data_IF_915479223659
#
_entry.id   IF_915479223659
#
_cell.length_a   1.000
_cell.length_b   1.000
_cell.length_c   1.000
_cell.angle_alpha   90.00
_cell.angle_beta   90.00
_cell.angle_gamma   90.00
#
_symmetry.space_group_name_H-M   'P 1'
#
loop_
_entity.id
_entity.type
_entity.pdbx_description
1 polymer ?
#
# COMPACT_ATOMS: atom_id res chain seq x y z
N UNK A 1 13.15 7.61 2.99
CA UNK A 1 11.43 8.06 2.82
C UNK A 1 10.90 7.18 3.03
N UNK A 2 9.20 7.11 4.26
CA UNK A 2 8.30 6.29 4.30
C UNK A 2 6.76 6.65 4.32
N UNK A 3 6.12 6.46 4.00
CA UNK A 3 4.62 6.97 3.40
C UNK A 3 3.78 5.90 4.40
N UNK A 4 2.96 6.32 4.78
CA UNK A 4 2.15 6.04 5.82
C UNK A 4 0.58 6.34 4.63
N UNK A 5 -0.17 5.26 4.04
CA UNK A 5 -1.46 5.18 3.74
C UNK A 5 -2.44 4.45 4.00
N UNK A 6 -3.34 5.33 4.26
CA UNK A 6 -4.62 5.01 4.10
C UNK A 6 -5.63 4.60 3.15
N UNK A 7 -6.15 3.25 3.10
CA UNK A 7 -7.21 2.61 2.41
C UNK A 7 -8.44 1.99 3.07
N UNK A 8 -9.34 2.82 2.19
CA UNK A 8 -10.81 2.69 2.83
C UNK A 8 -11.45 2.76 1.66
N UNK A 9 -12.77 2.99 2.29
CA UNK A 9 -13.73 2.82 0.90
C UNK A 9 -14.33 1.71 0.08
N UNK A 10 -14.62 0.61 0.65
CA UNK A 10 -14.71 -0.93 -0.23
C UNK A 10 -16.54 -0.65 -0.14
N UNK A 11 -16.21 0.36 -1.18
CA UNK A 11 -17.80 0.86 -1.62
C UNK A 11 -18.94 -0.46 -1.33
N UNK A 12 -18.72 -1.05 -1.92
CA UNK A 12 -19.78 -2.40 -2.06
C UNK A 12 -19.72 -3.75 -1.28
N UNK A 13 -18.66 -3.53 -0.08
CA UNK A 13 -18.90 -5.05 1.10
C UNK A 13 -18.53 -4.56 2.16
N UNK A 14 -18.12 -3.74 2.71
CA UNK A 14 -18.62 -2.88 4.01
C UNK A 14 -17.67 -1.74 4.21
N UNK A 15 -18.35 -1.26 4.46
CA UNK A 15 -18.12 0.59 4.61
C UNK A 15 -17.24 0.74 5.95
N UNK A 16 -16.91 -0.08 6.83
CA UNK A 16 -16.14 0.09 8.01
C UNK A 16 -14.73 -0.20 8.06
N UNK A 17 -14.45 -1.36 6.54
CA UNK A 17 -13.23 -2.13 6.27
C UNK A 17 -12.25 -1.02 5.56
N UNK A 18 -11.20 -1.46 6.33
CA UNK A 18 -9.68 -0.42 6.26
C UNK A 18 -8.20 -1.09 6.35
N UNK A 19 -7.83 -0.89 6.08
CA UNK A 19 -6.45 -0.90 5.95
C UNK A 19 -5.38 0.16 5.95
N UNK A 20 -3.83 0.12 6.91
CA UNK A 20 -3.12 1.31 7.23
C UNK A 20 -1.91 0.57 6.78
N UNK A 21 -1.10 0.71 5.57
CA UNK A 21 0.20 0.78 5.02
C UNK A 21 1.36 1.33 5.74
N UNK A 22 2.06 0.90 5.96
CA UNK A 22 3.82 1.54 5.70
C UNK A 22 4.40 1.23 4.25
N UNK A 23 4.88 2.16 3.39
CA UNK A 23 5.33 1.86 2.20
C UNK A 23 6.98 2.60 2.57
N UNK A 24 8.15 2.10 2.56
CA UNK A 24 9.52 2.05 2.21
C UNK A 24 10.00 2.71 1.12
N UNK A 25 9.93 3.91 0.46
CA UNK A 25 10.29 4.14 -0.95
C UNK A 25 11.33 3.40 -1.61
N UNK A 26 12.34 3.81 -0.66
CA UNK A 26 13.94 3.00 -0.72
C UNK A 26 14.01 1.52 -0.87
N UNK A 27 13.37 0.55 -0.17
CA UNK A 27 13.55 -0.60 0.26
C UNK A 27 12.56 -1.20 -1.24
N UNK A 28 11.93 -0.25 -1.46
CA UNK A 28 10.43 -0.65 -2.68
C UNK A 28 9.46 -1.74 -1.71
N UNK A 29 9.33 -2.04 -0.30
CA UNK A 29 8.29 -3.01 0.47
C UNK A 29 7.39 -2.01 0.50
N UNK A 30 6.66 -2.57 1.67
CA UNK A 30 5.08 -2.05 2.37
C UNK A 30 5.02 -3.31 3.67
N UNK A 31 4.23 -2.55 4.40
CA UNK A 31 3.87 -3.38 5.48
C UNK A 31 2.77 -3.01 5.77
N UNK A 32 2.14 -3.95 6.66
CA UNK A 32 0.12 -3.50 6.71
C UNK A 32 0.54 -3.46 8.35
N UNK A 33 0.16 -2.10 8.69
CA UNK A 33 0.23 -2.04 10.45
C UNK A 33 -1.59 -1.41 11.38
N UNK A 34 -1.90 -1.80 10.49
CA UNK A 34 -3.88 -1.69 11.11
C UNK A 34 -4.65 -2.55 9.50
N UNK A 35 -5.38 -3.15 9.70
CA UNK A 35 -6.73 -3.03 9.41
C UNK A 35 -7.62 -4.10 9.73
N UNK A 36 -8.86 -3.62 9.41
CA UNK A 36 -10.30 -4.39 9.46
C UNK A 36 -10.87 -4.76 8.46
N UNK A 37 -11.73 -5.65 8.31
CA UNK A 37 -13.09 -6.25 7.37
C UNK A 37 -12.37 -6.64 6.08
N UNK A 38 -10.65 -6.65 5.72
CA UNK A 38 -9.80 -6.61 4.85
C UNK A 38 -8.99 -8.01 4.82
N UNK A 39 -8.96 -8.62 4.16
CA UNK A 39 -7.66 -9.65 3.64
C UNK A 39 -6.81 -9.51 3.16
N UNK A 40 -5.59 -8.50 3.74
CA UNK A 40 -4.20 -8.30 3.22
C UNK A 40 -3.22 -9.24 4.19
N UNK A 41 -1.99 -9.10 2.97
CA UNK A 41 -1.01 -9.55 3.36
C UNK A 41 0.01 -9.05 4.44
N UNK A 42 0.38 -9.26 5.45
CA UNK A 42 1.12 -8.33 6.24
C UNK A 42 2.53 -7.66 5.95
N UNK A 43 3.17 -8.30 5.20
CA UNK A 43 3.73 -7.25 3.68
C UNK A 43 4.39 -7.78 2.50
N UNK A 44 4.79 -7.06 2.10
CA UNK A 44 5.08 -7.46 1.16
C UNK A 44 6.36 -6.28 -0.01
N UNK A 45 6.58 -6.40 -1.85
CA UNK A 45 6.83 -5.11 -2.33
C UNK A 45 5.87 -4.37 -2.79
N UNK A 46 6.39 -3.26 -3.24
CA UNK A 46 5.64 -2.04 -3.94
C UNK A 46 6.79 -2.04 -5.33
N UNK A 47 5.77 -2.00 -6.29
CA UNK A 47 6.76 -1.68 -7.62
C UNK A 47 5.60 -0.92 -8.72
N UNK A 48 6.23 -0.18 -9.88
CA UNK A 48 5.49 0.80 -10.56
C UNK A 48 4.51 -0.51 -11.37
N UNK A 49 3.22 -0.16 -10.93
CA UNK A 49 1.86 -0.91 -11.70
C UNK A 49 1.26 -0.13 -13.32
N UNK A 50 0.73 -0.65 -14.11
CA UNK A 50 0.12 0.83 -14.92
C UNK A 50 -0.98 0.79 -14.28
N UNK A 51 -1.56 2.39 -14.03
CA UNK A 51 -1.62 3.62 -13.56
C UNK A 51 -1.45 4.05 -12.36
N UNK A 52 -0.43 3.21 -11.64
CA UNK A 52 0.26 3.76 -10.28
C UNK A 52 1.39 2.97 -9.55
N UNK A 53 0.73 3.03 -8.58
CA UNK A 53 1.65 1.69 -7.33
C UNK A 53 1.19 0.68 -7.29
N UNK A 54 1.73 -0.31 -7.48
CA UNK A 54 1.29 -2.02 -7.36
C UNK A 54 1.70 -2.42 -5.60
N UNK A 55 1.47 -2.42 -5.32
CA UNK A 55 1.43 -3.52 -4.07
C UNK A 55 1.37 -5.07 -4.04
N UNK A 56 2.55 -5.73 -3.92
CA UNK A 56 2.62 -7.07 -3.97
C UNK A 56 2.62 -8.06 -2.79
N UNK A 57 1.81 -9.09 -2.78
CA UNK A 57 2.40 -10.10 -1.64
C UNK A 57 3.66 -10.65 -1.38
N UNK A 58 3.97 -10.77 -0.19
CA UNK A 58 5.31 -11.59 -0.23
C UNK A 58 5.77 -13.14 -0.26
N UNK A 59 4.43 -13.59 0.26
CA UNK A 59 4.16 -14.96 -0.31
C UNK A 59 3.98 -15.60 -1.26
N UNK A 60 3.20 -15.19 -2.16
CA UNK A 60 2.66 -15.19 -3.60
C UNK A 60 3.24 -14.89 -4.73
N UNK A 61 3.91 -13.61 -4.51
CA UNK A 61 3.87 -12.17 -5.45
C UNK A 61 2.87 -12.02 -6.30
N UNK A 62 2.12 -12.31 -5.60
CA UNK A 62 0.54 -11.88 -6.35
C UNK A 62 0.53 -10.26 -6.02
N UNK A 63 0.22 -9.40 -6.85
CA UNK A 63 -0.46 -8.09 -6.98
C UNK A 63 -1.74 -8.37 -5.96
N UNK A 64 -1.75 -7.43 -4.42
CA UNK A 64 -2.97 -7.45 -4.02
C UNK A 64 -3.61 -6.08 -4.62
N UNK A 65 -3.15 -4.82 -4.37
CA UNK A 65 -3.57 -4.04 -5.46
C UNK A 65 -3.06 -2.89 -6.06
N UNK A 66 -3.50 -1.75 -6.37
CA UNK A 66 -2.46 -1.02 -7.31
C UNK A 66 -3.29 0.63 -6.32
N UNK A 67 -2.55 1.31 -6.45
CA UNK A 67 -2.88 2.69 -6.20
C UNK A 67 -2.29 3.40 -7.31
N UNK A 68 -3.84 3.67 -7.76
CA UNK A 68 -4.27 4.20 -8.86
C UNK A 68 -3.63 5.60 -8.67
N UNK A 69 -2.41 6.44 -9.64
CA UNK A 69 -2.26 7.92 -9.61
C UNK A 69 -0.75 7.80 -8.40
N UNK A 70 -0.79 7.40 -7.60
CA UNK A 70 0.32 7.16 -6.75
C UNK A 70 1.89 6.57 -6.96
N UNK A 71 2.42 7.90 -7.41
CA UNK A 71 3.95 8.21 -7.78
C UNK A 71 5.34 7.77 -6.76
N UNK A 72 5.41 6.46 -6.41
CA UNK A 72 6.56 6.43 -5.83
C UNK A 72 8.24 6.61 -6.29
N UNK A 73 8.22 6.81 -7.52
CA UNK A 73 9.25 7.28 -8.51
C UNK A 73 9.43 8.72 -8.88
N UNK A 74 8.42 9.50 -8.90
CA UNK A 74 8.01 10.68 -8.95
C UNK A 74 9.62 11.15 -7.77
N UNK A 75 10.18 12.08 -8.40
CA UNK A 75 11.40 13.14 -7.41
C UNK A 75 10.68 13.45 -6.89
N UNK A 76 9.76 14.63 -7.09
CA UNK A 76 8.96 15.29 -5.62
C UNK A 76 8.04 14.41 -4.32
N UNK A 77 8.42 12.90 -4.82
CA UNK A 77 7.66 12.08 -3.87
C UNK A 77 6.05 12.28 -3.65
N UNK A 78 5.56 11.54 -2.91
CA UNK A 78 4.28 11.77 -2.71
C UNK A 78 3.99 12.67 -1.54
N UNK A 79 2.90 13.36 -1.00
CA UNK A 79 2.34 14.57 -0.23
C UNK A 79 1.50 14.38 0.37
N UNK A 80 1.60 14.55 2.38
CA UNK A 80 0.26 14.16 2.95
C UNK A 80 -0.57 15.21 2.24
N UNK A 81 -2.13 14.29 2.36
CA UNK A 81 -3.33 14.44 1.94
C UNK A 81 -3.46 13.85 0.83
N UNK A 82 -2.15 13.58 -0.35
CA UNK A 82 -2.52 13.08 -1.32
C UNK A 82 -3.49 11.85 -1.60
N UNK A 83 -4.39 11.66 -2.29
CA UNK A 83 -5.74 10.75 -2.67
C UNK A 83 -5.80 10.40 -4.25
N UNK A 84 -6.50 9.13 -3.85
CA UNK A 84 -6.61 8.34 -5.26
C UNK A 84 -7.35 7.33 -5.33
N UNK A 85 -8.11 6.44 -6.19
CA UNK A 85 -8.51 5.24 -6.16
C UNK A 85 -7.72 3.97 -5.79
N UNK A 86 -7.92 2.98 -4.91
CA UNK A 86 -7.53 1.59 -4.89
C UNK A 86 -8.15 0.71 -5.93
N UNK A 87 -6.98 0.10 -6.95
CA UNK A 87 -7.58 -1.21 -7.17
C UNK A 87 -7.53 -2.21 -6.84
N UNK A 88 -8.22 -2.80 -6.39
CA UNK A 88 -8.13 -4.21 -5.63
C UNK A 88 -7.94 -5.58 -6.42
N UNK A 89 -7.05 -6.71 -6.45
CA UNK A 89 -6.92 -7.33 -6.96
C UNK A 89 -7.50 -8.83 -6.19
N UNK A 90 -8.66 -9.04 -5.90
CA UNK A 90 -9.49 -10.35 -5.27
C UNK A 90 -9.33 -11.50 -6.09
N UNK A 91 -9.50 -12.38 -5.58
CA UNK A 91 -9.22 -13.85 -6.54
C UNK A 91 -10.59 -14.08 -7.33
N UNK A 92 -11.68 -13.71 -7.00
CA UNK A 92 -12.98 -13.88 -7.08
C UNK A 92 -13.63 -13.06 -8.24
N UNK A 93 -14.04 -14.26 -9.31
CA UNK A 93 -14.82 -13.51 -10.43
C UNK A 93 -15.98 -12.60 -10.63
N UNK A 94 -15.86 -11.41 -9.09
CA UNK A 94 -16.90 -10.65 -9.27
C UNK A 94 -16.56 -9.36 -8.88
N UNK A 95 -16.15 -8.21 -10.06
CA UNK A 95 -15.80 -7.21 -10.54
C UNK A 95 -14.86 -6.37 -10.05
N UNK A 96 -13.65 -5.37 -10.16
CA UNK A 96 -12.86 -4.61 -9.88
C UNK A 96 -13.75 -3.80 -8.71
N UNK A 97 -13.13 -4.48 -7.30
CA UNK A 97 -13.17 -3.65 -5.70
C UNK A 97 -12.63 -2.24 -6.19
N UNK A 98 -13.20 -1.53 -6.27
CA UNK A 98 -13.17 0.08 -5.81
C UNK A 98 -13.00 0.23 -4.22
N UNK A 99 -11.87 1.16 -4.40
CA UNK A 99 -11.30 1.83 -3.27
C UNK A 99 -10.88 2.95 -3.06
N UNK A 100 -10.34 3.56 -1.93
CA UNK A 100 -9.32 4.83 -1.90
C UNK A 100 -8.34 4.69 -0.91
N UNK A 101 -7.28 5.71 -1.41
CA UNK A 101 -6.15 5.45 -0.65
C UNK A 101 -5.91 7.26 -0.32
N UNK A 102 -5.67 7.21 0.60
CA UNK A 102 -4.91 8.84 1.07
C UNK A 102 -3.81 8.64 2.22
N UNK A 103 -2.51 9.55 1.41
CA UNK A 103 -1.74 9.66 2.46
C UNK A 103 -1.81 10.30 3.59
N UNK A 104 -1.47 9.60 4.68
CA UNK A 104 -1.93 10.17 6.15
C UNK A 104 -0.60 10.92 6.63
N UNK A 105 0.60 10.09 6.35
CA UNK A 105 2.08 10.91 6.64
C UNK A 105 2.85 10.55 5.69
N UNK A 106 3.80 11.39 5.54
CA UNK A 106 5.18 11.28 4.77
C UNK A 106 6.40 11.44 6.01
N UNK A 107 7.13 10.64 6.06
CA UNK A 107 8.55 10.76 7.09
C UNK A 107 9.64 10.84 6.00
N UNK A 108 10.56 12.18 5.76
CA UNK A 108 11.40 12.26 4.91
C UNK A 108 12.55 11.67 5.71
N UNK A 109 12.67 11.44 6.78
CA UNK A 109 13.57 10.75 7.53
C UNK A 109 14.28 9.96 6.98
N UNK A 110 15.77 9.80 6.86
CA UNK A 110 16.77 8.60 5.43
C UNK A 110 16.49 7.87 7.36
N UNK A 111 16.21 6.28 7.02
CA UNK A 111 16.31 5.60 7.92
C UNK A 111 17.24 4.84 8.62
N UNK A 112 17.80 5.04 9.78
CA UNK A 112 18.49 4.77 10.69
C UNK A 112 18.13 3.11 10.36
N UNK A 113 19.35 2.69 10.34
CA UNK A 113 19.46 0.72 10.02
C UNK A 113 18.85 -0.07 11.46
N UNK A 114 18.79 0.71 12.52
CA UNK A 114 18.55 0.22 13.77
C UNK A 114 16.91 0.30 13.48
N UNK A 115 16.49 0.92 12.81
CA UNK A 115 14.70 0.67 12.74
C UNK A 115 14.18 -0.15 11.41
N UNK A 116 14.89 -0.82 11.44
CA UNK A 116 14.14 -1.63 10.14
C UNK A 116 13.80 -2.83 10.66
N UNK A 117 12.34 -3.25 10.43
CA UNK A 117 11.67 -3.87 11.19
C UNK A 117 11.51 -4.80 9.77
N UNK A 118 12.26 -5.46 8.82
CA UNK A 118 11.82 -6.19 8.00
C UNK A 118 12.72 -7.34 8.32
N UNK A 119 11.79 -8.34 8.92
CA UNK A 119 12.13 -9.50 9.02
C UNK A 119 13.01 -10.08 8.73
N UNK A 120 14.63 -10.61 8.98
CA UNK A 120 15.78 -11.14 8.16
C UNK A 120 15.59 -12.79 7.64
N UNK A 121 15.75 -12.46 6.60
CA UNK A 121 15.87 -13.36 5.57
C UNK A 121 16.46 -15.02 6.11
N UNK A 122 15.67 -15.63 6.58
CA UNK A 122 16.31 -17.42 6.96
C UNK A 122 15.28 -18.36 6.42
#
# INVERSE_FOLDING_TARGET
MRVTVHLDSFDQLDPSAYAIVWIDTEAKKWSREGHAGVSLSEWGQCAPSPGGTGLFASQDRGEVCTLEGLNLEAGEGPFEGECGSVRWRQRLNAGSLEGRWHVQCVDESVPDPEDGLFADEV
#
